data_IF_286999250911
#
_entry.id   IF_286999250911
#
_cell.length_a   1.000
_cell.length_b   1.000
_cell.length_c   1.000
_cell.angle_alpha   90.00
_cell.angle_beta   90.00
_cell.angle_gamma   90.00
#
_symmetry.space_group_name_H-M   'P 1'
#
loop_
_entity.id
_entity.type
_entity.pdbx_description
1 polymer ?
#
# COMPACT_ATOMS: atom_id res chain seq x y z
N UNK A 1 -4.00 -15.56 2.11
CA UNK A 1 -4.73 -16.17 3.18
C UNK A 1 -6.61 -16.18 2.85
N UNK A 2 -7.12 -15.11 2.66
CA UNK A 2 -8.69 -15.64 1.99
C UNK A 2 -9.04 -16.80 1.20
N UNK A 3 -8.05 -17.13 0.38
CA UNK A 3 -8.28 -18.21 -0.69
C UNK A 3 -7.50 -19.74 -0.97
N UNK A 4 -6.71 -19.18 0.12
CA UNK A 4 -5.62 -20.19 -0.09
C UNK A 4 -4.35 -20.22 -1.02
N UNK A 5 -3.33 -21.45 -1.14
CA UNK A 5 -2.55 -21.59 -1.97
C UNK A 5 -2.92 -21.68 -3.46
N UNK A 6 -3.67 -22.92 -3.76
CA UNK A 6 -3.60 -23.35 -4.91
C UNK A 6 -4.47 -21.82 -5.82
N UNK A 7 -5.39 -21.25 -4.93
CA UNK A 7 -6.38 -20.53 -5.56
C UNK A 7 -5.23 -19.02 -5.62
N UNK A 8 -4.10 -18.88 -4.98
CA UNK A 8 -3.52 -17.43 -5.75
C UNK A 8 -2.25 -17.86 -6.72
N UNK A 9 -1.87 -19.13 -6.69
CA UNK A 9 -0.94 -19.45 -7.89
C UNK A 9 -1.61 -19.28 -9.06
N UNK A 10 -2.66 -19.93 -9.28
CA UNK A 10 -3.43 -19.90 -10.21
C UNK A 10 -3.98 -18.38 -10.63
N UNK A 11 -4.47 -17.33 -9.70
CA UNK A 11 -4.82 -16.37 -10.03
C UNK A 11 -3.53 -15.20 -10.68
N UNK A 12 -2.00 -16.12 -9.77
CA UNK A 12 -1.11 -14.80 -10.33
C UNK A 12 -0.41 -15.23 -11.58
N UNK A 13 -0.50 -16.36 -11.71
CA UNK A 13 -0.03 -16.66 -13.47
C UNK A 13 -1.09 -16.19 -13.96
N UNK A 14 -2.44 -15.92 -14.03
CA UNK A 14 -3.05 -15.51 -14.98
C UNK A 14 -2.75 -13.99 -14.49
N UNK A 15 -2.57 -13.22 -13.58
CA UNK A 15 -1.71 -11.54 -13.88
C UNK A 15 -1.04 -11.64 -14.50
N UNK A 16 0.47 -12.86 -14.19
CA UNK A 16 1.54 -12.42 -15.22
C UNK A 16 1.27 -12.55 -16.62
N UNK A 17 0.48 -13.14 -17.29
CA UNK A 17 -0.20 -13.49 -18.47
C UNK A 17 -1.16 -12.30 -18.92
N UNK A 18 -1.66 -11.52 -18.10
CA UNK A 18 -2.32 -10.14 -18.21
C UNK A 18 -1.44 -8.55 -18.42
N UNK A 19 -0.30 -8.87 -17.56
CA UNK A 19 0.59 -7.49 -17.58
C UNK A 19 0.93 -6.85 -19.24
N UNK A 20 0.71 -5.75 -19.42
CA UNK A 20 1.25 -4.91 -19.80
C UNK A 20 2.38 -4.91 -20.59
N UNK A 21 3.31 -5.19 -19.22
CA UNK A 21 5.00 -5.46 -19.71
C UNK A 21 5.09 -5.75 -18.55
N UNK A 22 6.54 -6.34 -18.61
CA UNK A 22 7.51 -6.86 -17.60
C UNK A 22 7.10 -6.03 -16.51
N UNK A 23 7.09 -6.53 -15.43
CA UNK A 23 7.43 -5.10 -13.87
C UNK A 23 8.15 -4.75 -13.96
N UNK A 24 8.62 -2.83 -13.69
CA UNK A 24 9.77 -2.15 -13.85
C UNK A 24 9.13 -0.54 -13.43
N UNK A 25 9.79 -0.16 -13.07
CA UNK A 25 9.46 1.62 -12.28
C UNK A 25 9.12 1.38 -10.81
N UNK A 26 8.37 2.41 -10.20
CA UNK A 26 7.76 2.71 -8.98
C UNK A 26 6.76 3.00 -9.00
N UNK A 27 5.86 3.36 -7.73
CA UNK A 27 4.05 3.21 -8.09
C UNK A 27 3.79 4.35 -9.03
N UNK A 28 4.56 5.74 -8.76
CA UNK A 28 4.54 6.97 -9.89
C UNK A 28 4.65 6.35 -11.31
N UNK A 29 5.87 5.64 -11.62
CA UNK A 29 5.38 5.00 -13.26
C UNK A 29 4.44 4.10 -13.29
N UNK A 30 3.91 3.04 -12.68
CA UNK A 30 3.02 2.67 -12.57
C UNK A 30 1.46 3.51 -13.48
N UNK A 31 1.37 4.65 -12.30
CA UNK A 31 0.13 6.07 -13.12
C UNK A 31 0.26 6.68 -14.00
N UNK A 32 1.93 7.08 -14.46
CA UNK A 32 1.94 7.56 -15.71
C UNK A 32 1.87 6.43 -16.54
N UNK A 33 2.40 4.88 -16.26
CA UNK A 33 2.28 3.79 -17.39
C UNK A 33 0.17 4.21 -18.24
N UNK A 34 -0.75 4.74 -17.31
CA UNK A 34 -1.86 4.53 -17.37
C UNK A 34 -2.04 5.98 -18.11
N UNK A 35 -1.62 7.13 -17.71
CA UNK A 35 -1.47 7.87 -18.28
C UNK A 35 -1.29 8.26 -19.72
N UNK A 36 -0.16 7.58 -19.75
CA UNK A 36 0.62 6.59 -21.44
C UNK A 36 -0.50 5.90 -21.99
N UNK A 37 -1.24 5.38 -21.66
CA UNK A 37 -1.95 4.45 -22.35
C UNK A 37 -1.40 3.26 -22.59
N UNK A 38 -0.32 2.60 -21.87
CA UNK A 38 0.66 2.03 -21.28
C UNK A 38 -0.15 0.57 -21.13
N UNK A 39 -1.15 0.59 -20.25
CA UNK A 39 -1.90 -0.34 -19.15
C UNK A 39 -3.15 0.30 -18.84
N UNK A 40 -4.15 -0.31 -18.20
CA UNK A 40 -5.44 0.66 -18.32
C UNK A 40 -5.28 0.50 -17.04
N UNK A 41 -4.94 -0.19 -15.81
CA UNK A 41 -4.78 -0.36 -14.56
C UNK A 41 -3.47 -0.63 -13.83
N UNK A 42 -3.23 -0.27 -12.61
CA UNK A 42 -2.38 -0.52 -11.90
C UNK A 42 -2.62 -0.87 -10.20
N UNK A 43 -1.21 -1.47 -9.45
CA UNK A 43 -1.59 -1.67 -8.22
C UNK A 43 -0.18 -0.67 -7.62
N UNK A 44 -0.81 -0.10 -6.73
CA UNK A 44 -0.04 0.86 -6.02
C UNK A 44 -0.74 1.37 -4.87
N UNK A 45 0.45 1.69 -3.67
CA UNK A 45 0.32 2.33 -2.40
C UNK A 45 -0.81 4.15 -2.77
N UNK A 46 -1.83 4.11 -2.03
CA UNK A 46 -2.35 5.22 -2.03
C UNK A 46 -1.83 6.87 -1.85
N UNK A 47 -0.95 6.64 -0.82
CA UNK A 47 -0.15 8.04 -0.50
C UNK A 47 0.47 8.51 -1.89
N UNK A 48 0.85 7.58 -2.72
CA UNK A 48 1.55 8.02 -3.90
C UNK A 48 0.33 8.94 -4.90
N UNK A 49 -0.76 8.33 -5.14
CA UNK A 49 -2.00 9.38 -5.90
C UNK A 49 -1.78 10.70 -4.94
N UNK A 50 -1.77 10.98 -3.89
CA UNK A 50 -2.10 11.86 -3.17
C UNK A 50 -0.39 12.75 -3.03
N UNK A 51 0.57 12.27 -3.00
CA UNK A 51 1.76 12.82 -3.44
C UNK A 51 1.90 13.92 -5.10
N UNK A 52 1.09 12.79 -6.05
CA UNK A 52 1.43 12.97 -7.28
C UNK A 52 0.53 14.62 -7.29
N UNK A 53 -0.88 14.13 -6.69
CA UNK A 53 -1.59 15.60 -6.91
C UNK A 53 -1.32 17.12 -5.96
N UNK A 54 -0.65 16.55 -5.10
CA UNK A 54 0.50 17.79 -4.94
C UNK A 54 1.68 17.81 -5.50
N UNK A 55 1.77 17.30 -6.48
CA UNK A 55 3.08 17.65 -7.22
C UNK A 55 2.47 18.34 -8.78
N UNK A 56 2.96 19.64 -9.19
CA UNK A 56 2.93 20.24 -10.55
C UNK A 56 3.06 20.06 -11.39
N UNK A 57 4.63 19.12 -11.90
CA UNK A 57 4.76 17.84 -12.91
C UNK A 57 4.03 16.17 -12.77
N UNK A 58 3.48 16.15 -12.06
CA UNK A 58 2.83 15.10 -12.11
C UNK A 58 1.06 15.02 -12.05
N UNK A 59 0.55 16.09 -11.32
CA UNK A 59 -1.00 15.70 -11.57
C UNK A 59 -1.54 16.07 -12.70
N UNK A 60 -0.90 16.34 -13.86
CA UNK A 60 -1.62 16.00 -15.59
C UNK A 60 -1.67 14.53 -15.20
N UNK A 61 -1.19 13.60 -14.55
CA UNK A 61 -0.84 12.19 -14.87
C UNK A 61 -2.33 11.16 -14.49
N UNK A 62 -3.13 12.27 -13.14
CA UNK A 62 -3.83 12.42 -12.78
C UNK A 62 -5.69 12.54 -12.94
N UNK A 63 -4.96 13.31 -14.42
CA UNK A 63 -6.74 13.75 -15.03
C UNK A 63 -7.33 12.54 -15.41
N UNK A 64 -6.65 11.41 -15.78
CA UNK A 64 -7.05 10.40 -16.62
C UNK A 64 -7.60 8.83 -15.69
N UNK A 65 -6.54 9.61 -14.10
CA UNK A 65 -6.46 7.86 -13.44
C UNK A 65 -7.36 8.43 -11.98
N UNK A 66 -7.95 7.36 -11.48
CA UNK A 66 -9.34 7.07 -10.14
C UNK A 66 -8.47 6.29 -9.70
N UNK A 67 -8.40 6.06 -8.22
CA UNK A 67 -8.17 5.08 -6.99
C UNK A 67 -9.06 4.46 -6.96
N UNK A 68 -9.30 3.31 -7.08
CA UNK A 68 -10.03 2.53 -6.91
C UNK A 68 -9.93 1.31 -5.42
N UNK A 69 -10.52 1.29 -4.70
CA UNK A 69 -10.43 0.50 -3.58
C UNK A 69 -11.08 -1.01 -3.80
N UNK A 70 -10.52 -1.85 -3.98
CA UNK A 70 -11.16 -3.47 -4.37
C UNK A 70 -11.61 -4.29 -2.85
N UNK A 71 -11.99 -5.65 -3.60
CA UNK A 71 -13.32 -6.55 -2.37
C UNK A 71 -14.12 -5.55 -1.70
N UNK A 72 -14.62 -4.60 -2.31
CA UNK A 72 -15.90 -3.64 -1.67
C UNK A 72 -17.15 -4.63 -1.36
N UNK A 73 -16.94 -5.33 -2.02
CA UNK A 73 -18.53 -6.44 -1.81
C UNK A 73 -18.16 -7.54 -1.09
N UNK A 74 -16.97 -7.78 -0.62
CA UNK A 74 -16.40 -8.83 0.34
C UNK A 74 -15.72 -8.15 1.58
N UNK A 75 -14.38 -8.62 1.73
CA UNK A 75 -13.73 -8.51 3.12
C UNK A 75 -12.66 -6.95 3.10
N UNK A 76 -12.74 -6.59 1.79
CA UNK A 76 -12.36 -5.08 2.00
C UNK A 76 -11.25 -4.79 1.61
N UNK A 77 -10.55 -3.84 0.94
CA UNK A 77 -9.55 -3.17 0.60
C UNK A 77 -8.63 -3.72 1.51
N UNK A 78 -7.26 -4.58 1.36
CA UNK A 78 -6.16 -4.58 1.75
C UNK A 78 -5.41 -3.26 2.27
N UNK A 79 -5.13 -3.69 3.99
CA UNK A 79 -4.13 -2.23 4.65
C UNK A 79 -2.61 -2.62 4.95
N UNK A 80 -2.09 -2.04 4.35
CA UNK A 80 -0.66 -2.11 4.52
C UNK A 80 -0.13 -1.24 5.78
N UNK A 81 1.11 -1.44 6.41
CA UNK A 81 1.25 -0.59 7.69
C UNK A 81 3.15 -0.57 7.27
N UNK A 82 3.24 0.69 8.09
CA UNK A 82 5.17 0.96 8.53
C UNK A 82 4.71 0.59 9.90
N UNK A 83 6.22 -0.20 9.65
CA UNK A 83 6.47 -0.27 11.35
C UNK A 83 8.07 -0.09 11.64
N UNK A 84 8.17 0.07 12.94
CA UNK A 84 9.49 0.07 13.65
C UNK A 84 9.80 -1.02 14.24
N UNK A 85 10.87 -1.33 14.87
CA UNK A 85 11.79 -2.13 15.88
C UNK A 85 12.43 -1.82 16.18
N UNK A 86 12.94 -1.83 17.29
CA UNK A 86 14.20 -1.79 18.29
C UNK A 86 15.02 -3.09 18.06
N UNK A 87 16.22 -2.94 17.31
CA UNK A 87 17.44 -3.53 17.66
C UNK A 87 18.09 -3.62 18.72
N UNK A 88 18.36 -4.81 19.61
CA UNK A 88 19.06 -4.91 20.85
C UNK A 88 20.50 -4.35 20.49
N UNK A 89 20.39 -2.76 21.19
CA UNK A 89 22.21 -2.07 22.23
C UNK A 89 21.71 -1.61 23.07
N UNK A 90 22.68 -0.75 23.26
CA UNK A 90 22.74 -0.03 24.99
C UNK A 90 22.15 0.93 24.59
N UNK A 91 21.46 1.50 23.65
CA UNK A 91 20.75 2.63 23.58
C UNK A 91 19.04 2.10 23.45
N UNK A 92 18.57 1.36 24.45
CA UNK A 92 17.04 0.77 24.13
C UNK A 92 16.18 1.77 24.91
N UNK A 93 16.47 2.27 25.81
CA UNK A 93 15.06 3.23 26.61
C UNK A 93 15.28 4.27 25.75
N UNK A 94 16.53 5.08 25.18
CA UNK A 94 16.44 6.35 24.18
C UNK A 94 15.36 5.89 22.91
N UNK A 95 15.75 4.23 23.00
CA UNK A 95 14.84 3.70 21.05
C UNK A 95 13.58 3.71 21.60
N UNK A 96 13.06 3.37 22.83
CA UNK A 96 11.81 3.15 23.59
C UNK A 96 11.07 4.93 23.27
N UNK A 97 11.64 5.63 24.08
CA UNK A 97 10.98 7.31 23.96
C UNK A 97 11.16 7.76 22.95
N UNK A 98 11.74 7.64 21.52
CA UNK A 98 11.51 7.87 20.57
C UNK A 98 10.36 7.23 19.67
N UNK A 99 10.30 6.10 19.98
CA UNK A 99 9.04 5.16 19.62
C UNK A 99 7.68 6.28 20.04
N UNK A 100 7.90 6.29 21.41
CA UNK A 100 6.73 7.05 22.00
C UNK A 100 6.47 8.45 21.44
N UNK A 101 7.61 8.76 21.33
CA UNK A 101 7.24 10.34 20.16
C UNK A 101 6.91 9.81 19.31
N UNK A 102 7.16 9.53 18.80
CA UNK A 102 6.60 8.95 17.38
C UNK A 102 5.07 8.44 16.90
N UNK A 103 5.14 8.13 18.04
CA UNK A 103 3.17 7.63 18.79
C UNK A 103 2.73 8.74 18.91
N UNK A 104 3.04 10.03 19.59
CA UNK A 104 2.47 11.49 19.78
C UNK A 104 1.16 11.95 18.87
N UNK A 105 0.89 12.52 19.23
CA UNK A 105 -0.38 13.71 18.35
C UNK A 105 0.30 14.44 17.43
N UNK A 106 1.44 14.67 17.79
CA UNK A 106 2.70 16.00 17.02
C UNK A 106 3.03 14.78 16.18
N UNK A 107 3.69 14.03 16.17
CA UNK A 107 4.43 13.23 15.43
C UNK A 107 3.21 12.72 14.14
N UNK A 108 1.93 12.12 14.61
CA UNK A 108 1.42 11.00 14.03
C UNK A 108 0.87 12.40 12.76
N UNK A 109 0.22 13.40 13.63
CA UNK A 109 -0.01 14.96 12.73
C UNK A 109 0.22 14.80 11.34
N UNK A 110 2.18 15.38 11.81
CA UNK A 110 2.94 15.24 10.63
C UNK A 110 2.98 14.03 9.60
N UNK A 111 3.20 12.96 10.32
CA UNK A 111 2.63 12.01 9.02
C UNK A 111 1.40 11.68 8.30
N UNK A 112 0.31 12.42 8.58
CA UNK A 112 -0.82 12.33 7.68
C UNK A 112 -0.87 13.34 6.79
N UNK A 113 -0.10 14.19 7.54
CA UNK A 113 -0.20 15.54 6.51
C UNK A 113 0.69 15.49 5.56
N UNK A 114 1.66 15.07 6.11
CA UNK A 114 2.91 15.29 5.16
C UNK A 114 3.04 13.57 3.56
N UNK A 115 2.54 12.79 4.41
CA UNK A 115 2.74 10.99 3.95
C UNK A 115 1.30 10.77 3.39
N UNK A 116 0.39 11.55 3.87
CA UNK A 116 -1.11 11.03 3.31
C UNK A 116 -1.27 9.86 3.88
N UNK A 117 -0.80 9.09 5.19
CA UNK A 117 -0.75 7.86 5.63
C UNK A 117 -2.06 8.41 6.59
N UNK A 118 -2.61 7.24 7.15
CA UNK A 118 -3.59 6.88 7.88
C UNK A 118 -2.62 7.16 9.64
N UNK A 119 -3.28 7.48 10.42
CA UNK A 119 -2.12 7.42 12.08
C UNK A 119 -3.05 6.66 12.73
N UNK A 120 -1.84 5.68 13.14
CA UNK A 120 -2.21 4.77 14.00
C UNK A 120 -2.66 5.52 15.08
N UNK A 121 -2.61 6.87 16.00
CA UNK A 121 -3.23 7.12 17.00
C UNK A 121 -4.38 7.75 16.75
N UNK A 122 -5.40 7.47 17.76
CA UNK A 122 -6.49 7.52 17.60
C UNK A 122 -7.23 8.91 17.71
N UNK A 123 -6.49 9.77 18.11
CA UNK A 123 -6.57 10.77 18.63
C UNK A 123 -6.59 11.94 17.29
N UNK A 124 -5.74 11.43 16.12
CA UNK A 124 -5.13 12.07 14.93
C UNK A 124 -6.16 11.55 14.02
N UNK A 125 -6.77 12.07 13.00
CA UNK A 125 -7.26 11.82 11.78
C UNK A 125 -5.97 11.87 10.84
N UNK A 126 -6.75 11.12 9.46
CA UNK A 126 -6.11 11.06 8.36
C UNK A 126 -6.64 12.78 7.43
N UNK A 127 -5.88 13.39 6.92
CA UNK A 127 -6.15 14.98 6.42
C UNK A 127 -7.26 14.75 5.28
N UNK A 128 -8.71 15.64 5.48
CA UNK A 128 -9.78 15.77 4.44
C UNK A 128 -9.62 14.66 3.35
N UNK A 129 -8.77 15.29 2.46
CA UNK A 129 -8.51 14.86 1.04
C UNK A 129 -8.41 13.23 1.02
N UNK A 130 -7.79 12.57 2.10
CA UNK A 130 -7.73 11.40 2.42
C UNK A 130 -8.83 10.64 2.79
N UNK A 131 -9.70 11.37 3.41
CA UNK A 131 -10.92 10.89 4.04
C UNK A 131 -12.05 10.96 2.70
N UNK A 132 -12.04 12.29 2.32
CA UNK A 132 -13.23 12.15 0.72
C UNK A 132 -13.04 11.09 -0.64
N UNK A 133 -11.59 10.71 -0.41
CA UNK A 133 -11.40 9.80 -1.29
C UNK A 133 -11.58 8.30 -0.62
N UNK A 134 -11.01 8.06 0.46
CA UNK A 134 -11.69 6.71 1.02
C UNK A 134 -13.49 6.48 1.66
N UNK A 135 -13.99 7.40 1.17
CA UNK A 135 -15.52 7.66 1.85
C UNK A 135 -16.35 6.59 1.02
N UNK A 136 -16.48 5.42 2.02
CA UNK A 136 -17.13 4.70 1.75
C UNK A 136 -16.52 3.09 1.66
N UNK A 137 -15.55 3.33 1.85
CA UNK A 137 -14.36 2.49 1.54
C UNK A 137 -14.40 1.70 2.93
N UNK A 138 -14.46 0.09 2.80
CA UNK A 138 -14.36 -1.11 3.95
C UNK A 138 -12.90 -1.69 3.76
N UNK A 139 -12.19 -1.76 4.52
CA UNK A 139 -10.81 -2.13 4.66
C UNK A 139 -10.98 -3.53 5.32
N UNK A 140 -9.92 -4.34 5.25
CA UNK A 140 -9.67 -5.74 5.37
C UNK A 140 -9.31 -6.16 6.55
N UNK A 141 -9.65 -6.51 7.68
CA UNK A 141 -9.52 -6.76 9.27
C UNK A 141 -8.54 -8.29 9.41
N UNK A 142 -8.51 -8.53 8.31
CA UNK A 142 -7.03 -9.71 8.58
C UNK A 142 -5.90 -9.68 9.30
N UNK A 143 -5.78 -10.47 10.30
CA UNK A 143 -4.58 -10.36 11.37
C UNK A 143 -3.35 -10.04 10.36
N UNK A 144 -2.52 -9.36 10.44
CA UNK A 144 -1.23 -9.04 10.07
C UNK A 144 -0.12 -10.48 9.93
N UNK A 145 -0.35 -11.08 11.26
CA UNK A 145 0.55 -11.96 11.80
C UNK A 145 0.13 -13.20 10.96
N UNK A 146 -0.86 -13.51 10.69
CA UNK A 146 -1.54 -14.68 9.90
C UNK A 146 -1.03 -14.63 7.97
N UNK A 147 -1.45 -13.61 8.07
CA UNK A 147 -0.58 -13.41 6.51
C UNK A 147 0.51 -13.45 6.30
N UNK A 148 1.39 -12.83 6.91
CA UNK A 148 3.60 -12.86 7.15
C UNK A 148 3.64 -14.09 7.17
N UNK A 149 3.02 -15.29 7.96
CA UNK A 149 2.68 -16.44 7.80
C UNK A 149 2.55 -17.40 6.35
N UNK A 150 2.29 -16.76 5.40
CA UNK A 150 2.10 -17.32 3.92
C UNK A 150 3.38 -16.56 3.19
N UNK A 151 4.04 -15.64 3.85
CA UNK A 151 5.10 -15.25 3.29
C UNK A 151 5.96 -15.77 2.35
N UNK A 152 6.85 -17.02 2.77
CA UNK A 152 7.43 -18.05 2.37
C UNK A 152 6.62 -18.76 1.14
N UNK A 153 5.35 -19.37 1.35
CA UNK A 153 4.83 -19.55 0.18
C UNK A 153 4.65 -18.47 -1.11
N UNK A 154 3.99 -17.85 -0.43
CA UNK A 154 3.93 -16.93 -1.91
C UNK A 154 5.39 -16.13 -2.75
N UNK A 155 5.91 -16.83 -1.66
CA UNK A 155 7.61 -16.30 -2.52
C UNK A 155 8.41 -17.43 -3.10
N UNK A 156 8.23 -18.44 -2.86
CA UNK A 156 7.99 -19.77 -3.42
C UNK A 156 7.46 -20.18 -4.99
N UNK A 157 5.86 -19.22 -4.73
CA UNK A 157 5.09 -19.35 -5.86
C UNK A 157 5.54 -18.36 -6.91
N UNK A 158 5.72 -17.12 -6.89
CA UNK A 158 6.46 -16.10 -7.26
C UNK A 158 7.99 -16.70 -7.96
N UNK A 159 8.68 -16.96 -7.73
CA UNK A 159 9.56 -17.99 -7.88
C UNK A 159 9.68 -19.07 -9.07
N UNK A 160 8.85 -19.99 -8.57
CA UNK A 160 8.17 -21.18 -9.38
C UNK A 160 7.73 -20.29 -10.98
N UNK A 161 6.79 -19.64 -11.16
CA UNK A 161 6.49 -19.24 -12.02
C UNK A 161 7.15 -18.09 -13.06
N UNK A 162 8.18 -17.59 -12.12
CA UNK A 162 9.19 -16.45 -12.71
C UNK A 162 8.76 -15.43 -12.98
N UNK A 163 8.07 -14.56 -11.94
CA UNK A 163 7.00 -13.41 -11.92
C UNK A 163 7.55 -12.36 -12.32
N UNK A 164 8.89 -11.82 -11.84
CA UNK A 164 9.69 -10.99 -12.44
C UNK A 164 10.51 -11.01 -13.89
N UNK A 165 10.00 -12.02 -14.52
CA UNK A 165 11.14 -11.82 -15.38
C UNK A 165 10.97 -12.72 -16.69
#
# INVERSE_FOLDING_TARGET
AHHGEEWFEDYIIKLKNNLARRPQGNDRDQVKAIYARVCDLSIGNHYYYFKMLSDENQKVWLEKVKPIFPNQDSYGTHVNISGITIINNQNYDQSVDFIEFLLSEGAQKIYANANNEFPINPQVSATQKVLDVVKGASFDSMDLTEMASYRKTVMNILQKINFDG
#
